data_IF_020547480745
#
_entry.id   IF_020547480745
#
_cell.length_a   1.000
_cell.length_b   1.000
_cell.length_c   1.000
_cell.angle_alpha   90.00
_cell.angle_beta   90.00
_cell.angle_gamma   90.00
#
_symmetry.space_group_name_H-M   'P 1'
#
loop_
_entity.id
_entity.type
_entity.pdbx_description
1 polymer ?
#
# COMPACT_ATOMS: atom_id res chain seq x y z
N UNK A 1 -0.58 -24.45 -9.09
CA UNK A 1 -1.96 -23.24 -8.57
C UNK A 1 -1.20 -22.15 -8.18
N UNK A 2 -1.87 -20.91 -9.03
CA UNK A 2 -1.12 -19.23 -8.37
C UNK A 2 -2.07 -19.31 -7.30
N UNK A 3 -1.43 -19.10 -6.30
CA UNK A 3 -1.87 -18.61 -4.74
C UNK A 3 -1.82 -16.68 -5.66
N UNK A 4 -2.71 -16.18 -4.81
CA UNK A 4 -2.51 -14.69 -5.25
C UNK A 4 -2.18 -13.83 -4.24
N UNK A 5 -1.20 -13.10 -4.34
CA UNK A 5 -0.99 -12.26 -3.41
C UNK A 5 -0.33 -10.60 -3.67
N UNK A 6 -0.85 -9.87 -3.06
CA UNK A 6 -0.26 -8.45 -3.17
C UNK A 6 0.71 -7.80 -3.01
N UNK A 7 1.22 -8.55 -1.84
CA UNK A 7 3.14 -8.57 -1.29
C UNK A 7 3.58 -8.64 -2.07
N UNK A 8 5.01 -7.97 -2.17
CA UNK A 8 6.20 -8.26 -3.40
C UNK A 8 7.08 -9.11 -2.79
N UNK A 9 7.11 -9.08 -1.33
CA UNK A 9 7.87 -10.44 -0.78
C UNK A 9 7.34 -11.76 -0.91
N UNK A 10 6.08 -11.75 -0.61
CA UNK A 10 5.00 -13.38 -1.10
C UNK A 10 5.47 -13.96 -2.36
N UNK A 11 5.53 -12.80 -3.09
CA UNK A 11 5.79 -13.12 -5.06
C UNK A 11 7.36 -14.07 -4.69
N UNK A 12 8.59 -12.66 -4.19
CA UNK A 12 9.74 -13.57 -3.63
C UNK A 12 10.11 -14.99 -3.55
N UNK A 13 9.83 -15.12 -1.87
CA UNK A 13 9.52 -16.65 -1.41
C UNK A 13 8.89 -17.61 -2.18
N UNK A 14 7.93 -17.05 -2.94
CA UNK A 14 7.29 -18.33 -3.89
C UNK A 14 8.35 -18.85 -5.20
N UNK A 15 9.35 -17.50 -5.76
CA UNK A 15 9.94 -18.13 -6.55
C UNK A 15 11.29 -18.87 -5.99
N UNK A 16 11.70 -18.75 -3.88
CA UNK A 16 12.50 -19.23 -3.85
C UNK A 16 11.73 -20.91 -3.67
N UNK A 17 10.40 -21.00 -2.91
CA UNK A 17 9.80 -22.08 -2.77
C UNK A 17 10.25 -23.01 -3.96
N UNK A 18 10.22 -22.54 -5.42
CA UNK A 18 9.88 -23.56 -6.24
C UNK A 18 11.31 -24.02 -6.42
N UNK A 19 12.53 -22.99 -5.85
CA UNK A 19 14.09 -23.17 -6.33
C UNK A 19 14.56 -24.25 -4.73
N UNK A 20 13.61 -25.21 -4.01
CA UNK A 20 14.00 -25.68 -3.42
C UNK A 20 14.36 -24.61 -1.90
N UNK A 21 14.13 -23.51 -1.84
CA UNK A 21 14.58 -22.49 -0.33
C UNK A 21 16.12 -21.96 -0.95
N UNK A 22 16.28 -21.82 -1.82
CA UNK A 22 17.54 -21.85 -2.18
C UNK A 22 17.13 -20.19 -2.40
N UNK A 23 17.96 -19.04 -2.12
CA UNK A 23 18.16 -17.61 -2.11
C UNK A 23 18.52 -17.66 -3.61
N UNK A 24 17.19 -17.48 -4.48
CA UNK A 24 17.19 -17.27 -5.72
C UNK A 24 17.61 -15.27 -5.83
N UNK A 25 19.16 -14.90 -7.27
CA UNK A 25 19.53 -13.67 -6.93
C UNK A 25 18.52 -13.20 -8.69
N UNK A 26 17.55 -12.76 -8.52
CA UNK A 26 16.47 -12.53 -9.77
C UNK A 26 17.13 -11.43 -10.12
N UNK A 27 17.39 -11.73 -11.70
CA UNK A 27 18.09 -10.42 -12.84
C UNK A 27 16.96 -8.89 -12.53
N UNK A 28 17.26 -8.03 -12.08
CA UNK A 28 16.66 -6.93 -12.48
C UNK A 28 15.88 -6.55 -10.84
N UNK A 29 16.18 -7.60 -10.01
CA UNK A 29 15.45 -7.20 -8.32
C UNK A 29 16.74 -6.68 -7.47
N UNK A 30 16.53 -5.34 -7.47
CA UNK A 30 17.41 -5.18 -5.89
C UNK A 30 16.77 -5.66 -4.35
N UNK A 31 17.27 -5.89 -3.50
CA UNK A 31 16.63 -6.03 -1.99
C UNK A 31 17.51 -5.64 -1.03
N UNK A 32 17.48 -4.66 -0.25
CA UNK A 32 17.66 -4.41 1.09
C UNK A 32 16.61 -4.41 2.20
N UNK A 33 17.26 -4.91 3.30
CA UNK A 33 16.89 -4.89 4.40
C UNK A 33 17.55 -4.30 5.41
N UNK A 34 16.38 -3.59 6.53
CA UNK A 34 16.65 -2.64 7.70
C UNK A 34 15.64 -3.89 9.26
N UNK A 35 16.56 -3.08 10.00
CA UNK A 35 15.47 -3.42 11.20
C UNK A 35 15.68 -2.04 12.15
N UNK A 36 14.79 -2.38 12.82
CA UNK A 36 14.03 -1.14 13.83
C UNK A 36 14.34 -1.89 15.22
N UNK A 37 13.92 -1.03 15.85
CA UNK A 37 13.84 -1.39 17.43
C UNK A 37 12.58 -2.78 17.95
N UNK A 38 12.28 -3.64 18.97
CA UNK A 38 11.46 -4.28 19.26
C UNK A 38 10.96 -5.24 17.87
N UNK A 39 11.46 -5.73 17.24
CA UNK A 39 11.39 -6.41 16.05
C UNK A 39 10.79 -6.16 14.78
N UNK A 40 10.77 -4.71 14.62
CA UNK A 40 10.20 -4.18 13.32
C UNK A 40 11.52 -4.13 12.49
N UNK A 41 10.83 -4.50 11.35
CA UNK A 41 11.67 -5.03 9.89
C UNK A 41 11.61 -4.33 8.83
N UNK A 42 12.26 -3.94 8.08
CA UNK A 42 11.70 -3.25 6.69
C UNK A 42 12.71 -4.00 5.77
N UNK A 43 11.63 -4.05 4.29
CA UNK A 43 12.50 -4.54 3.53
C UNK A 43 11.96 -4.05 2.68
N UNK A 44 13.49 -3.68 1.44
CA UNK A 44 13.09 -2.91 0.36
C UNK A 44 13.22 -4.00 -0.94
N UNK A 45 12.35 -4.20 -2.06
CA UNK A 45 12.53 -4.75 -2.91
C UNK A 45 12.07 -3.47 -3.95
N UNK A 46 13.35 -3.11 -4.48
CA UNK A 46 13.08 -2.33 -6.12
C UNK A 46 13.24 -2.92 -7.23
N UNK A 47 12.40 -3.46 -8.33
CA UNK A 47 12.21 -4.12 -9.46
C UNK A 47 12.57 -3.01 -10.75
N UNK A 48 13.74 -2.77 -11.31
CA UNK A 48 14.64 -2.14 -12.34
C UNK A 48 13.99 -2.63 -13.79
N UNK A 49 14.12 -3.52 -14.03
CA UNK A 49 13.96 -4.33 -15.22
C UNK A 49 12.21 -4.41 -15.83
N UNK A 50 12.30 -5.20 -16.95
CA UNK A 50 11.00 -5.68 -17.68
C UNK A 50 11.18 -7.37 -16.71
N UNK A 51 12.33 -7.36 -17.23
CA UNK A 51 12.74 -9.12 -16.71
C UNK A 51 12.28 -9.55 -15.14
N UNK A 52 12.29 -8.30 -14.49
CA UNK A 52 12.11 -8.88 -12.88
C UNK A 52 10.85 -8.07 -13.04
N UNK A 53 9.94 -7.62 -13.70
CA UNK A 53 8.85 -7.07 -13.35
C UNK A 53 7.76 -8.60 -14.29
N UNK A 54 8.29 -9.38 -14.72
CA UNK A 54 7.47 -10.58 -15.47
C UNK A 54 7.58 -11.78 -14.69
N UNK A 55 9.25 -11.52 -13.91
CA UNK A 55 9.51 -12.51 -13.03
C UNK A 55 8.76 -12.75 -12.01
N UNK A 56 8.76 -11.27 -11.21
CA UNK A 56 8.05 -11.66 -9.85
C UNK A 56 6.81 -10.72 -10.00
N UNK A 57 6.06 -10.63 -11.33
CA UNK A 57 4.69 -10.68 -11.79
C UNK A 57 4.24 -9.29 -10.64
N UNK A 58 4.82 -8.42 -10.95
CA UNK A 58 4.42 -7.24 -10.35
C UNK A 58 5.18 -5.69 -11.48
N UNK A 59 4.81 -4.55 -11.44
CA UNK A 59 5.45 -3.62 -11.91
C UNK A 59 6.82 -3.18 -11.81
N UNK A 60 7.38 -2.53 -12.71
CA UNK A 60 8.89 -2.41 -12.62
C UNK A 60 8.81 -0.66 -11.32
N UNK A 61 9.42 -0.61 -10.20
CA UNK A 61 9.47 0.20 -9.19
C UNK A 61 10.02 -0.35 -7.44
N UNK A 62 9.69 1.03 -6.47
CA UNK A 62 9.87 0.43 -5.14
C UNK A 62 8.92 -0.20 -4.58
N UNK A 63 8.89 -1.52 -3.52
CA UNK A 63 8.52 -1.90 -2.83
C UNK A 63 8.42 -1.83 -1.32
N UNK A 64 8.60 -1.45 -0.57
CA UNK A 64 8.75 -1.27 0.49
C UNK A 64 7.67 -1.84 2.15
N UNK A 65 8.10 -3.29 2.65
CA UNK A 65 7.57 -3.78 3.67
C UNK A 65 8.09 -3.43 4.93
N UNK A 66 7.05 -3.45 5.71
CA UNK A 66 7.56 -3.38 7.03
C UNK A 66 6.87 -4.33 7.78
N UNK A 67 7.42 -5.28 8.48
CA UNK A 67 6.96 -6.27 9.10
C UNK A 67 7.15 -6.01 10.61
N UNK A 68 6.15 -5.80 11.22
CA UNK A 68 5.97 -6.11 12.83
C UNK A 68 4.68 -6.68 13.67
N UNK A 69 5.65 -7.80 14.09
CA UNK A 69 4.63 -8.61 14.82
C UNK A 69 3.75 -7.68 15.93
N UNK A 70 2.86 -8.46 16.05
CA UNK A 70 2.01 -7.86 17.49
C UNK A 70 1.36 -6.18 17.10
N UNK A 71 1.30 -5.77 15.88
CA UNK A 71 1.07 -4.81 16.05
C UNK A 71 -0.64 -4.41 16.25
N UNK A 72 -0.98 -5.24 16.25
CA UNK A 72 -2.52 -5.08 16.83
C UNK A 72 -2.64 -5.08 18.69
N UNK A 73 -2.16 -6.06 19.35
CA UNK A 73 -2.11 -6.33 20.45
C UNK A 73 -0.88 -6.56 21.24
N UNK A 74 0.15 -5.95 20.24
CA UNK A 74 1.67 -6.07 21.30
C UNK A 74 1.90 -4.61 21.55
N UNK A 75 3.17 -4.35 22.42
CA UNK A 75 3.57 -3.07 23.01
C UNK A 75 3.54 -1.58 22.15
N UNK A 76 3.19 -0.68 23.19
CA UNK A 76 2.68 0.63 22.83
C UNK A 76 4.25 0.69 21.97
N UNK A 77 5.78 0.59 22.62
CA UNK A 77 7.39 0.37 21.92
C UNK A 77 6.80 -0.08 20.60
N UNK A 78 6.09 -1.46 20.25
CA UNK A 78 6.09 -1.77 18.68
C UNK A 78 4.92 -1.00 18.10
N UNK A 79 4.27 -0.24 18.17
CA UNK A 79 3.67 0.98 17.55
C UNK A 79 4.70 1.84 17.35
N UNK A 80 4.80 2.17 17.98
CA UNK A 80 6.07 3.76 17.80
C UNK A 80 7.16 3.33 16.94
N UNK A 81 8.05 2.02 16.93
CA UNK A 81 9.01 1.78 16.10
C UNK A 81 8.35 1.93 14.54
N UNK A 82 7.16 1.09 14.39
CA UNK A 82 6.30 0.63 13.35
C UNK A 82 5.96 2.43 12.52
N UNK A 83 5.27 3.03 13.44
CA UNK A 83 4.97 4.69 13.09
C UNK A 83 6.65 5.38 12.58
N UNK A 84 7.68 5.09 13.41
CA UNK A 84 9.13 5.57 12.72
C UNK A 84 9.56 5.26 11.80
N UNK A 85 9.21 3.53 11.46
CA UNK A 85 9.27 2.72 10.16
C UNK A 85 8.68 3.46 9.12
N UNK A 86 7.28 3.96 9.27
CA UNK A 86 6.46 4.00 8.30
C UNK A 86 7.09 5.47 7.86
N UNK A 87 7.26 6.51 8.70
CA UNK A 87 7.88 7.74 8.83
C UNK A 87 8.66 8.38 8.05
N UNK A 88 9.83 7.40 8.44
CA UNK A 88 11.39 7.14 7.71
C UNK A 88 10.90 6.52 6.08
N UNK A 89 10.53 6.02 5.61
CA UNK A 89 10.38 5.43 4.07
C UNK A 89 9.43 6.19 3.51
N UNK A 90 7.94 6.56 3.88
CA UNK A 90 7.50 7.43 3.62
C UNK A 90 8.03 9.06 2.64
N UNK A 91 9.20 9.30 4.16
CA UNK A 91 9.80 11.03 3.83
C UNK A 91 10.50 10.41 2.38
N UNK A 92 11.16 9.45 2.61
CA UNK A 92 12.40 9.15 1.61
C UNK A 92 11.42 9.12 0.16
N UNK A 93 9.77 8.59 0.20
CA UNK A 93 9.45 8.70 -1.32
C UNK A 93 8.58 10.00 -1.33
N UNK A 94 8.45 11.15 -0.39
CA UNK A 94 7.40 12.25 -0.45
C UNK A 94 8.07 13.31 0.25
N UNK A 95 9.11 13.90 -0.04
CA UNK A 95 10.47 15.10 0.74
C UNK A 95 8.97 15.97 0.75
N UNK A 96 9.26 16.36 1.82
CA UNK A 96 8.48 17.98 2.69
C UNK A 96 8.79 19.14 1.88
N UNK A 97 8.24 20.29 1.35
CA UNK A 97 8.67 21.35 1.05
C UNK A 97 7.39 22.15 1.58
N UNK A 98 7.56 23.82 1.56
CA UNK A 98 6.45 25.02 1.92
C UNK A 98 5.42 24.87 0.78
N UNK A 99 5.03 24.00 -0.57
CA UNK A 99 4.48 23.86 -1.41
C UNK A 99 3.74 22.89 -1.30
N UNK A 100 3.85 21.64 -0.57
CA UNK A 100 3.37 20.26 -0.79
C UNK A 100 2.01 20.10 -0.84
N UNK A 101 1.90 19.63 -2.15
CA UNK A 101 0.02 19.09 -2.04
C UNK A 101 -0.05 18.27 -2.15
N UNK A 102 -0.51 17.51 -1.65
CA UNK A 102 -1.31 16.46 -1.57
C UNK A 102 -2.53 15.56 -1.09
N UNK A 103 -3.08 14.72 -2.06
CA UNK A 103 -4.45 14.10 -1.76
C UNK A 103 -4.22 12.59 -1.12
N UNK A 104 -5.02 12.24 -0.29
CA UNK A 104 -5.08 11.14 0.38
C UNK A 104 -6.23 10.28 0.28
N UNK A 105 -6.57 9.65 -0.06
CA UNK A 105 -7.47 8.23 -0.82
C UNK A 105 -7.46 7.48 0.15
N UNK A 106 -8.72 7.52 0.62
CA UNK A 106 -9.19 5.44 1.56
C UNK A 106 -9.62 5.15 0.69
N UNK A 107 -9.35 4.00 0.03
CA UNK A 107 -10.13 2.80 -0.53
C UNK A 107 -10.54 2.27 0.36
N UNK A 108 -11.40 1.28 -0.50
CA UNK A 108 -12.88 0.00 0.54
C UNK A 108 -13.82 0.94 0.64
N UNK A 109 -14.57 0.06 1.84
CA UNK A 109 -16.11 -0.10 1.93
C UNK A 109 -16.07 0.12 3.32
N UNK A 110 -16.16 1.43 4.18
CA UNK A 110 -16.33 1.49 5.54
C UNK A 110 -17.72 0.48 6.25
N UNK A 111 -18.60 -0.03 5.49
CA UNK A 111 -19.67 -1.14 5.73
C UNK A 111 -18.85 -2.57 5.89
N UNK A 112 -17.95 -2.90 5.52
CA UNK A 112 -17.08 -4.39 5.55
C UNK A 112 -16.01 -3.94 6.08
N UNK A 113 -16.04 -4.80 7.55
CA UNK A 113 -14.86 -4.58 8.46
C UNK A 113 -13.74 -4.83 7.94
N UNK A 114 -13.19 -5.99 6.82
CA UNK A 114 -11.35 -6.15 6.52
C UNK A 114 -11.38 -5.17 5.83
N UNK A 115 -12.79 -4.09 4.78
CA UNK A 115 -12.35 -3.53 3.66
C UNK A 115 -11.94 -1.96 4.60
N UNK A 116 -12.77 -1.89 5.52
CA UNK A 116 -12.69 0.02 6.41
C UNK A 116 -11.82 0.15 6.40
N UNK A 117 -10.26 -0.05 6.17
CA UNK A 117 -9.33 0.21 6.84
C UNK A 117 -8.71 1.94 6.33
N UNK A 118 -8.65 1.25 4.61
CA UNK A 118 -8.61 2.92 4.10
C UNK A 118 -9.58 3.96 4.70
N UNK A 119 -10.79 4.02 4.76
CA UNK A 119 -11.88 4.86 5.08
C UNK A 119 -11.49 5.34 6.51
N UNK A 120 -11.21 4.39 7.66
CA UNK A 120 -10.75 4.48 8.94
C UNK A 120 -9.37 5.16 9.05
N UNK A 121 -8.61 4.95 8.29
CA UNK A 121 -7.35 5.59 8.59
C UNK A 121 -7.54 6.89 7.70
N UNK A 122 -8.18 7.48 6.51
CA UNK A 122 -8.00 8.58 6.13
C UNK A 122 -9.01 9.75 6.95
N UNK A 123 -9.86 8.95 7.67
CA UNK A 123 -10.93 9.94 8.38
C UNK A 123 -10.05 10.63 10.17
N UNK A 124 -8.63 9.60 9.99
CA UNK A 124 -7.53 10.35 11.09
C UNK A 124 -6.63 11.22 10.38
N UNK A 125 -6.65 11.39 9.28
CA UNK A 125 -5.96 12.33 8.24
C UNK A 125 -6.28 13.92 9.04
N UNK A 126 -4.95 14.22 8.95
CA UNK A 126 -5.08 16.19 9.54
C UNK A 126 -5.22 16.50 8.16
N UNK A 127 -6.63 17.15 7.55
CA UNK A 127 -6.37 17.58 6.42
C UNK A 127 -6.54 19.18 6.40
N UNK A 128 -5.80 19.63 5.96
CA UNK A 128 -5.24 21.31 5.93
C UNK A 128 -5.73 22.22 4.34
N UNK A 129 -6.10 21.57 3.36
CA UNK A 129 -6.17 22.24 2.61
C UNK A 129 -7.01 23.29 2.34
N UNK A 130 -8.50 23.18 3.12
CA UNK A 130 -9.12 24.54 3.40
C UNK A 130 -8.87 25.49 3.98
N UNK A 131 -7.47 25.33 4.88
CA UNK A 131 -6.93 26.50 5.65
C UNK A 131 -6.26 27.10 4.22
N UNK A 132 -5.35 26.81 3.35
CA UNK A 132 -4.90 27.43 1.65
C UNK A 132 -6.06 28.17 1.16
N UNK A 133 -7.43 27.35 0.82
CA UNK A 133 -8.55 27.91 0.00
C UNK A 133 -8.68 29.39 0.40
N UNK A 134 -9.11 29.35 2.18
CA UNK A 134 -9.77 30.08 2.71
C UNK A 134 -9.04 32.13 3.00
N UNK A 135 -7.27 31.12 3.22
CA UNK A 135 -6.29 32.48 3.28
C UNK A 135 -5.78 32.79 2.29
N UNK A 136 -5.81 32.07 0.96
CA UNK A 136 -5.28 32.35 -0.52
C UNK A 136 -4.18 32.08 -0.17
N UNK A 137 -3.00 31.25 0.83
CA UNK A 137 -1.39 30.94 0.94
C UNK A 137 -1.67 29.99 -0.31
N UNK A 138 -0.20 30.54 -0.67
CA UNK A 138 0.43 29.32 -1.88
C UNK A 138 1.30 28.72 -1.47
N UNK A 139 1.66 28.42 0.47
CA UNK A 139 3.03 27.95 0.72
C UNK A 139 2.57 28.34 2.30
N UNK A 140 3.68 27.15 3.25
CA UNK A 140 3.70 27.57 4.49
C UNK A 140 4.67 26.18 4.98
N UNK A 141 5.43 27.17 5.41
CA UNK A 141 6.56 26.69 6.13
C UNK A 141 6.81 25.19 6.70
N UNK A 142 5.47 25.31 7.76
CA UNK A 142 5.75 24.27 8.73
C UNK A 142 4.21 22.90 8.04
N UNK A 143 3.66 23.39 7.79
CA UNK A 143 2.10 22.44 6.82
C UNK A 143 1.91 22.21 5.62
N UNK A 144 2.35 21.27 4.72
CA UNK A 144 2.03 20.63 3.55
C UNK A 144 0.22 21.25 2.92
N UNK A 145 -0.43 21.16 2.08
CA UNK A 145 -1.48 21.62 1.86
C UNK A 145 -2.04 19.78 1.40
N UNK A 146 -2.80 19.21 2.44
CA UNK A 146 -3.35 18.06 2.39
C UNK A 146 -4.41 17.88 2.34
N UNK A 147 -5.31 17.50 1.13
CA UNK A 147 -6.63 17.30 1.09
C UNK A 147 -6.86 15.58 1.83
N UNK A 148 -8.12 15.15 1.58
CA UNK A 148 -8.53 13.49 1.78
C UNK A 148 -9.29 13.07 1.13
N UNK A 149 -9.88 12.44 0.38
CA UNK A 149 -11.06 11.46 -0.14
C UNK A 149 -11.38 10.25 0.11
N UNK A 150 -12.69 10.06 0.46
CA UNK A 150 -13.09 8.36 0.86
C UNK A 150 -14.36 8.29 0.11
N UNK A 151 -13.47 7.65 -1.57
CA UNK A 151 -14.48 7.64 -2.64
C UNK A 151 -15.77 6.62 -2.23
N UNK A 152 -15.60 5.86 -1.59
CA UNK A 152 -16.86 4.63 -1.22
C UNK A 152 -16.67 3.46 -2.31
N UNK A 153 -17.48 2.73 -2.68
CA UNK A 153 -17.68 1.96 -3.62
C UNK A 153 -19.00 1.61 -4.67
N UNK A 154 -18.64 1.45 -5.80
CA UNK A 154 -19.60 1.59 -6.57
C UNK A 154 -21.30 1.19 -6.09
N UNK A 155 -21.59 0.12 -5.54
CA UNK A 155 -22.54 0.11 -4.56
C UNK A 155 -23.12 1.13 -4.38
N UNK A 156 -22.37 1.59 -3.52
CA UNK A 156 -22.97 2.35 -2.26
C UNK A 156 -23.00 4.25 -3.37
N UNK A 157 -22.06 4.77 -4.29
CA UNK A 157 -22.33 5.79 -5.51
C UNK A 157 -23.06 5.85 -6.69
N UNK A 158 -22.66 4.41 -7.14
CA UNK A 158 -23.42 4.64 -8.25
C UNK A 158 -22.10 4.45 -9.39
N UNK A 159 -20.95 5.24 -8.71
CA UNK A 159 -20.02 5.30 -9.75
C UNK A 159 -18.38 5.16 -9.40
N UNK A 160 -17.65 4.80 -10.22
CA UNK A 160 -16.35 4.05 -10.40
C UNK A 160 -15.42 4.98 -9.66
N UNK A 161 -15.02 3.98 -8.18
CA UNK A 161 -14.18 5.11 -7.50
C UNK A 161 -12.65 5.33 -8.39
N UNK A 162 -12.23 4.85 -8.73
CA UNK A 162 -11.45 5.55 -9.78
C UNK A 162 -11.66 7.14 -10.67
N UNK A 163 -13.27 6.61 -10.93
CA UNK A 163 -13.47 8.17 -11.87
C UNK A 163 -14.30 9.13 -10.68
N UNK A 164 -13.95 9.41 -9.65
CA UNK A 164 -14.23 10.08 -8.20
C UNK A 164 -12.80 10.32 -8.07
N UNK A 165 -11.78 9.64 -7.94
CA UNK A 165 -10.70 10.00 -7.53
C UNK A 165 -10.13 10.51 -8.68
N UNK A 166 -10.03 10.36 -9.88
CA UNK A 166 -9.95 11.38 -10.91
C UNK A 166 -10.45 12.79 -10.93
N UNK A 167 -11.46 12.78 -11.18
CA UNK A 167 -12.27 14.00 -10.80
C UNK A 167 -11.59 15.35 -9.65
N UNK A 168 -11.41 13.80 -8.52
CA UNK A 168 -10.64 15.15 -7.32
C UNK A 168 -8.90 15.82 -7.44
N UNK A 169 -8.19 14.88 -8.35
CA UNK A 169 -6.82 15.17 -8.71
C UNK A 169 -7.50 16.29 -9.92
N UNK A 170 -8.32 16.18 -10.35
CA UNK A 170 -8.33 17.10 -11.70
C UNK A 170 -8.70 18.71 -10.79
N UNK A 171 -9.17 18.70 -9.73
CA UNK A 171 -9.59 19.79 -8.72
C UNK A 171 -8.81 20.35 -7.36
N UNK A 172 -8.34 19.14 -7.18
CA UNK A 172 -6.95 19.19 -5.93
C UNK A 172 -5.90 19.82 -6.30
N UNK A 173 -5.43 18.92 -7.68
CA UNK A 173 -4.28 19.38 -8.60
C UNK A 173 -2.99 18.59 -7.55
N UNK A 174 -3.27 17.92 -7.13
CA UNK A 174 -2.08 17.04 -5.76
C UNK A 174 -0.70 17.40 -6.67
N UNK A 175 0.39 17.45 -5.74
CA UNK A 175 1.71 16.50 -6.60
C UNK A 175 1.72 15.38 -6.70
N UNK A 176 1.50 14.49 -5.55
CA UNK A 176 1.30 13.15 -5.04
C UNK A 176 -0.07 12.83 -4.71
N UNK A 177 -0.79 11.68 -5.16
CA UNK A 177 -2.02 11.16 -4.30
C UNK A 177 -1.29 9.75 -3.55
N UNK A 178 -1.52 10.19 -2.28
CA UNK A 178 -1.46 8.68 -1.45
C UNK A 178 -2.81 7.82 -1.14
N UNK A 179 -2.48 6.76 -1.60
CA UNK A 179 -3.66 5.63 -1.83
C UNK A 179 -3.42 4.70 -0.57
N UNK A 180 -4.33 4.68 0.69
CA UNK A 180 -4.62 3.56 1.28
C UNK A 180 -5.72 2.43 1.07
N UNK A 181 -5.58 1.41 1.17
CA UNK A 181 -6.42 0.21 1.01
C UNK A 181 -5.59 -0.94 1.92
N UNK A 182 -6.99 -1.71 2.05
CA UNK A 182 -7.06 -3.05 2.67
C UNK A 182 -6.40 -4.03 0.71
N UNK A 183 -5.25 -4.87 1.76
CA UNK A 183 -4.65 -6.39 0.87
C UNK A 183 -5.31 -7.07 1.39
N UNK A 184 -5.38 -8.17 0.30
CA UNK A 184 -4.86 -9.43 0.49
C UNK A 184 -3.82 -10.46 0.64
N UNK A 185 -2.98 -11.13 1.95
CA UNK A 185 -2.11 -11.99 2.14
C UNK A 185 -1.98 -12.87 1.50
N UNK A 186 -1.02 -13.79 1.46
CA UNK A 186 -1.37 -15.30 1.15
C UNK A 186 -1.01 -15.64 2.81
N UNK A 187 0.32 -15.52 3.73
CA UNK A 187 0.31 -15.97 4.95
C UNK A 187 -0.39 -15.55 6.12
N UNK A 188 -1.05 -15.84 6.86
CA UNK A 188 -2.13 -15.77 7.84
C UNK A 188 -0.92 -14.90 8.89
N UNK A 189 0.28 -15.53 8.63
CA UNK A 189 0.94 -14.85 9.83
C UNK A 189 1.25 -13.24 9.62
N UNK A 190 0.78 -12.71 8.34
CA UNK A 190 0.72 -11.15 7.56
C UNK A 190 0.07 -10.46 7.81
N UNK A 191 -1.03 -11.10 8.26
CA UNK A 191 -2.60 -10.04 8.16
C UNK A 191 -2.13 -9.80 10.08
N UNK A 192 -2.80 -8.09 9.57
CA UNK A 192 -2.29 -7.17 10.47
C UNK A 192 -1.05 -6.93 11.15
N UNK A 193 -0.09 -7.24 10.69
CA UNK A 193 1.28 -7.23 11.12
C UNK A 193 2.44 -7.00 10.23
N UNK A 194 1.62 -6.29 8.78
CA UNK A 194 2.17 -5.68 7.62
C UNK A 194 2.42 -5.15 6.52
N UNK A 195 2.92 -3.70 6.83
CA UNK A 195 2.98 -2.95 5.67
C UNK A 195 3.30 -2.80 4.31
N UNK A 196 2.94 -2.41 3.51
CA UNK A 196 3.38 -2.36 2.30
C UNK A 196 3.15 -0.66 1.60
N UNK A 197 4.22 -0.30 1.26
CA UNK A 197 4.43 0.66 0.97
C UNK A 197 4.82 0.77 -0.66
N UNK A 198 4.04 1.21 -1.94
CA UNK A 198 4.45 0.97 -3.13
C UNK A 198 4.25 2.92 -4.06
N UNK A 199 5.41 3.06 -4.90
CA UNK A 199 5.24 4.30 -5.60
C UNK A 199 4.64 3.48 -7.55
N UNK A 200 4.23 2.36 -7.27
CA UNK A 200 3.90 1.86 -8.59
C UNK A 200 2.33 2.11 -9.25
N UNK A 201 1.48 2.63 -7.70
CA UNK A 201 -0.01 2.49 -7.69
C UNK A 201 -0.21 1.74 -7.12
N UNK A 202 -1.58 0.81 -7.10
CA UNK A 202 -2.46 0.05 -6.18
C UNK A 202 -3.51 -0.48 -7.14
N UNK A 203 -3.69 -1.54 -7.81
CA UNK A 203 -5.25 -2.37 -8.31
C UNK A 203 -5.89 -3.03 -6.95
N UNK A 204 -7.51 -1.91 -6.74
CA UNK A 204 -8.07 -2.20 -5.73
C UNK A 204 -8.81 -3.52 -6.05
N UNK A 205 -8.80 -4.29 -5.23
CA UNK A 205 -9.85 -5.68 -5.09
C UNK A 205 -8.74 -7.05 -6.31
N UNK A 206 -7.29 -6.86 -6.38
CA UNK A 206 -6.50 -7.20 -7.20
C UNK A 206 -6.54 -8.98 -6.49
N UNK A 207 -6.41 -9.08 -4.90
CA UNK A 207 -6.32 -10.24 -4.01
C UNK A 207 -8.04 -10.90 -4.28
N UNK A 208 -8.64 -10.29 -4.28
CA UNK A 208 -10.22 -10.93 -4.00
C UNK A 208 -10.77 -11.16 -5.41
N UNK A 209 -9.89 -11.39 -6.29
CA UNK A 209 -10.40 -11.61 -7.91
C UNK A 209 -11.46 -10.62 -8.30
N UNK A 210 -11.79 -8.87 -8.08
CA UNK A 210 -12.37 -8.12 -8.32
C UNK A 210 -11.62 -7.14 -9.12
N UNK A 211 -10.85 -7.33 -9.97
CA UNK A 211 -9.66 -6.53 -10.52
C UNK A 211 -10.72 -5.04 -10.92
N UNK A 212 -10.71 -4.03 -10.22
CA UNK A 212 -10.88 -2.60 -10.50
C UNK A 212 -9.84 -1.80 -11.17
N UNK A 213 -10.05 -1.03 -12.08
CA UNK A 213 -9.42 -0.12 -12.22
C UNK A 213 -8.23 0.24 -11.83
N UNK A 214 -6.92 0.06 -12.16
CA UNK A 214 -5.79 -0.02 -11.62
C UNK A 214 -5.82 1.87 -10.94
N UNK A 215 -5.30 2.59 -10.18
CA UNK A 215 -4.67 3.60 -9.51
C UNK A 215 -3.11 3.76 -10.10
N UNK A 216 -2.67 4.46 -10.95
CA UNK A 216 -1.44 4.59 -11.16
C UNK A 216 -0.95 6.04 -11.57
N UNK A 217 0.02 6.39 -11.40
CA UNK A 217 0.38 7.62 -12.08
C UNK A 217 -0.04 8.06 -13.77
N UNK A 218 0.23 6.81 -14.27
CA UNK A 218 -0.20 6.62 -15.58
C UNK A 218 -2.19 6.82 -15.79
N UNK A 219 -2.57 5.92 -15.12
CA UNK A 219 -4.17 6.90 -15.06
C UNK A 219 -4.57 8.29 -14.21
N UNK A 220 -4.04 8.36 -13.44
CA UNK A 220 -4.45 9.77 -12.94
C UNK A 220 -3.23 11.17 -13.36
N UNK A 221 -2.05 10.94 -14.07
CA UNK A 221 -1.48 11.45 -14.58
C UNK A 221 -0.97 12.50 -13.76
N UNK A 222 -0.83 11.70 -12.21
CA UNK A 222 0.01 12.60 -11.19
C UNK A 222 0.94 11.04 -10.08
N UNK A 223 1.67 11.42 -9.91
CA UNK A 223 2.67 10.58 -8.90
C UNK A 223 1.68 9.81 -7.92
N UNK A 224 1.66 8.47 -7.78
CA UNK A 224 0.40 7.71 -6.80
C UNK A 224 1.59 6.98 -5.67
N UNK A 225 1.73 7.17 -4.57
CA UNK A 225 2.05 6.32 -3.40
C UNK A 225 0.60 5.42 -2.71
N UNK A 226 0.94 4.11 -2.97
CA UNK A 226 -0.09 3.05 -2.53
C UNK A 226 0.65 2.64 -1.04
N UNK A 227 -0.14 2.50 0.18
CA UNK A 227 0.37 2.40 1.37
C UNK A 227 -1.08 1.16 1.54
N UNK A 228 -0.86 -0.27 1.82
CA UNK A 228 -1.69 -1.29 1.84
C UNK A 228 -1.29 -2.00 3.20
N UNK A 229 -2.50 -2.51 3.62
CA UNK A 229 -2.17 -3.59 4.89
C UNK A 229 -2.77 -4.84 5.12
N UNK A 230 -2.46 -6.08 4.85
CA UNK A 230 -3.18 -7.37 4.70
C UNK A 230 -3.96 -7.28 6.18
N UNK A 231 -5.13 -7.07 5.67
CA UNK A 231 -6.58 -7.99 6.57
C UNK A 231 -7.24 -8.83 5.93
N UNK A 232 -7.42 -9.29 4.99
CA UNK A 232 -7.78 -10.79 4.76
C UNK A 232 -6.95 -11.89 4.19
N UNK A 233 -7.54 -13.06 3.83
CA UNK A 233 -6.42 -14.20 3.14
C UNK A 233 -7.40 -15.04 2.43
N UNK A 234 -7.11 -15.48 0.99
CA UNK A 234 -7.74 -16.34 0.71
C UNK A 234 -7.71 -17.69 1.16
N UNK A 235 -9.50 -17.58 1.45
CA UNK A 235 -9.53 -19.03 1.97
C UNK A 235 -9.13 -20.49 1.18
N UNK A 236 -8.42 -20.33 0.29
CA UNK A 236 -7.82 -21.63 -0.41
C UNK A 236 -6.59 -22.02 0.42
N UNK A 237 -5.64 -20.51 1.04
CA UNK A 237 -4.46 -21.10 1.64
C UNK A 237 -4.16 -21.28 3.09
N UNK A 238 -5.73 -21.69 3.85
CA UNK A 238 -6.06 -21.97 4.88
C UNK A 238 -6.20 -23.38 4.72
N UNK A 239 -6.48 -24.09 3.76
CA UNK A 239 -6.33 -26.10 3.20
C UNK A 239 -4.79 -26.04 3.39
N UNK A 240 -4.57 -27.06 4.80
CA UNK A 240 -2.98 -27.41 4.14
C UNK A 240 -2.99 -28.43 3.39
N UNK A 241 -1.63 -28.60 2.59
CA UNK A 241 -1.15 -29.04 1.16
C UNK A 241 -1.31 -30.93 1.80
N UNK A 242 -1.99 -31.10 2.56
CA UNK A 242 -1.67 -32.37 3.53
C UNK A 242 -2.89 -33.35 2.80
N UNK A 243 -3.60 -32.85 2.08
CA UNK A 243 -5.12 -33.94 1.60
C UNK A 243 -5.15 -34.01 0.16
N UNK A 244 -4.38 -33.58 -0.52
CA UNK A 244 -3.89 -34.03 -1.90
C UNK A 244 -3.67 -35.51 -2.06
N UNK A 245 -3.45 -36.49 -1.37
CA UNK A 245 -3.17 -37.98 -1.43
C UNK A 245 -3.89 -38.80 -0.73
N UNK A 246 -5.47 -38.34 -0.99
CA UNK A 246 -6.25 -39.99 -1.10
C UNK A 246 -7.05 -40.25 -1.84
#
# INVERSE_FOLDING_TARGET
MNYRTDLAIESKEMIEEKHKGKKVEIPGVEVDEDQYGYGVKVIRIKITTEEGSRIMGKPLGNYITIEAKDLVDGEEEVKQETVKAITSELSKLVRFHNKLNVLVIGLGNEMVTPDSLGPCTVSKVKVTRHMFVITGAESDEDVGCVSALIPGVMYTTGMESAELIRSAVEIAKPEVVIAVDALAARNVDRISSTIQITDTGISPGAGTGNMRKDLTEKSLGTRVIAIGVPTVIDSKTLIPVSYTHL
#
